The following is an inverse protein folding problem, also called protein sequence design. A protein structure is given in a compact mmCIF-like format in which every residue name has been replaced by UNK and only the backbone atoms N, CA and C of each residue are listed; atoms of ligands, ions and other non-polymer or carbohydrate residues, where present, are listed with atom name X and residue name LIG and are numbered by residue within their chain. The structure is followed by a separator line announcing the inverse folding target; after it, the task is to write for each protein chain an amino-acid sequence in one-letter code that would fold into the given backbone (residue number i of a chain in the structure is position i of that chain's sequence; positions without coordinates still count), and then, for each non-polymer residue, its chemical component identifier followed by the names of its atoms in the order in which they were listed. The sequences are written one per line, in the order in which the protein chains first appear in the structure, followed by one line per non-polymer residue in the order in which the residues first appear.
data_IF_400603444767
#
_entry.id   IF_400603444767
#
_cell.length_a   1.000
_cell.length_b   1.000
_cell.length_c   1.000
_cell.angle_alpha   90.00
_cell.angle_beta   90.00
_cell.angle_gamma   90.00
#
_symmetry.space_group_name_H-M   'P 1'
#
loop_
_entity.id
_entity.type
_entity.pdbx_description
1 polymer ?
#
# COMPACT_ATOMS: atom_id res chain seq x y z
N UNK A 1 27.10 -38.63 -18.53
CA UNK A 1 25.54 -38.85 -17.98
C UNK A 1 24.97 -37.78 -17.50
N UNK A 2 24.60 -36.81 -17.89
CA UNK A 2 23.54 -35.39 -17.13
C UNK A 2 22.49 -35.65 -16.32
N UNK A 3 22.67 -35.34 -15.10
CA UNK A 3 21.54 -35.97 -13.96
C UNK A 3 20.20 -34.97 -14.97
N UNK A 4 18.90 -35.28 -15.38
CA UNK A 4 17.62 -34.95 -15.15
C UNK A 4 17.65 -33.84 -14.17
N UNK A 5 17.41 -32.85 -14.53
CA UNK A 5 17.03 -32.24 -12.68
C UNK A 5 15.09 -32.66 -12.36
N UNK A 6 15.34 -33.04 -11.38
CA UNK A 6 14.38 -33.51 -10.69
C UNK A 6 13.14 -32.18 -10.34
N UNK A 7 12.23 -32.30 -11.37
CA UNK A 7 11.25 -31.37 -11.66
C UNK A 7 10.51 -31.32 -10.78
N UNK A 8 10.80 -29.58 -9.90
CA UNK A 8 10.12 -29.16 -9.06
C UNK A 8 8.64 -29.40 -8.58
N UNK A 9 8.02 -29.80 -7.10
CA UNK A 9 6.66 -30.20 -6.76
C UNK A 9 5.90 -28.64 -7.02
N UNK A 10 5.10 -28.78 -8.28
CA UNK A 10 4.21 -27.75 -8.72
C UNK A 10 3.27 -26.82 -7.44
N UNK A 11 3.24 -27.84 -6.38
CA UNK A 11 2.56 -27.11 -4.99
C UNK A 11 3.73 -26.50 -4.23
N UNK A 12 4.89 -27.17 -4.14
CA UNK A 12 6.01 -26.12 -3.74
C UNK A 12 6.14 -24.61 -4.49
N UNK A 13 6.08 -25.19 -5.56
CA UNK A 13 6.81 -23.63 -6.39
C UNK A 13 5.44 -22.26 -6.11
N UNK A 14 4.29 -23.52 -6.26
CA UNK A 14 2.96 -22.61 -6.05
C UNK A 14 2.87 -21.56 -4.31
N UNK A 15 3.12 -22.72 -3.52
CA UNK A 15 3.83 -21.94 -1.94
C UNK A 15 4.71 -21.32 -1.51
N UNK A 16 5.94 -20.98 -2.49
CA UNK A 16 7.24 -20.52 -2.61
C UNK A 16 7.15 -19.03 -3.43
N UNK A 17 5.46 -19.09 -4.04
CA UNK A 17 5.50 -17.65 -4.91
C UNK A 17 6.50 -17.62 -6.30
N UNK A 18 6.99 -18.70 -6.44
CA UNK A 18 7.96 -18.87 -7.70
C UNK A 18 7.07 -18.73 -8.81
N UNK A 19 6.09 -19.41 -8.76
CA UNK A 19 4.80 -19.04 -9.71
C UNK A 19 3.59 -18.41 -10.02
N UNK A 20 3.11 -17.73 -10.89
CA UNK A 20 1.38 -17.38 -11.03
C UNK A 20 0.79 -17.97 -11.82
N UNK A 21 -0.17 -18.20 -11.50
CA UNK A 21 -1.36 -18.69 -11.53
C UNK A 21 -2.25 -17.95 -12.14
N UNK A 22 -2.48 -17.98 -13.37
CA UNK A 22 -3.38 -16.59 -13.94
C UNK A 22 -5.16 -17.57 -13.71
N UNK A 23 -5.84 -16.44 -13.18
CA UNK A 23 -7.48 -17.26 -13.14
C UNK A 23 -7.99 -18.16 -11.26
N UNK A 24 -6.99 -18.29 -11.31
CA UNK A 24 -7.23 -19.09 -9.86
C UNK A 24 -7.41 -18.18 -8.33
N UNK A 25 -8.04 -17.06 -8.16
CA UNK A 25 -7.90 -16.09 -7.56
C UNK A 25 -8.75 -16.74 -5.84
N UNK A 26 -8.24 -17.23 -5.08
CA UNK A 26 -8.99 -17.48 -4.01
C UNK A 26 -9.82 -16.44 -3.62
N UNK A 27 -10.92 -16.18 -3.43
CA UNK A 27 -11.77 -15.41 -3.03
C UNK A 27 -11.04 -14.47 -1.90
N UNK A 28 -10.68 -12.83 -1.87
CA UNK A 28 -10.49 -12.77 -0.93
C UNK A 28 -10.90 -12.71 0.12
N UNK A 29 -10.35 -13.00 1.41
CA UNK A 29 -10.44 -12.77 2.99
C UNK A 29 -10.86 -11.48 3.01
N UNK A 30 -11.95 -11.54 4.02
CA UNK A 30 -12.50 -10.34 4.77
C UNK A 30 -11.60 -9.74 6.11
N UNK A 31 -10.36 -10.03 5.40
CA UNK A 31 -9.19 -8.83 6.11
C UNK A 31 -8.46 -7.74 6.04
N UNK A 32 -9.39 -7.05 5.34
CA UNK A 32 -8.87 -5.42 5.17
C UNK A 32 -8.56 -4.37 6.10
N UNK A 33 -7.67 -3.83 5.51
CA UNK A 33 -7.38 -3.14 6.74
C UNK A 33 -8.35 -1.57 6.67
N UNK A 34 -8.89 -1.35 7.68
CA UNK A 34 -9.84 -0.45 8.15
C UNK A 34 -9.60 1.12 7.42
N UNK A 35 -10.80 1.15 6.30
CA UNK A 35 -10.49 2.92 6.11
C UNK A 35 -10.98 4.05 6.54
N UNK A 36 -11.69 3.92 7.29
CA UNK A 36 -12.04 4.99 8.16
C UNK A 36 -14.00 5.72 7.87
N UNK A 37 -14.22 4.48 6.26
CA UNK A 37 -15.02 5.32 6.47
C UNK A 37 -15.97 3.95 5.48
N UNK A 38 -16.85 3.57 6.80
CA UNK A 38 -18.03 2.78 6.89
C UNK A 38 -18.42 2.38 5.43
N UNK A 39 -18.89 3.01 4.85
CA UNK A 39 -19.45 3.29 3.26
C UNK A 39 -18.78 2.88 2.29
N UNK A 40 -17.42 2.76 2.47
CA UNK A 40 -16.00 2.66 1.48
C UNK A 40 -15.73 1.43 2.00
N UNK A 41 -15.58 0.98 3.05
CA UNK A 41 -15.24 -0.63 3.90
C UNK A 41 -15.93 -1.47 3.51
N UNK A 42 -17.63 -1.22 3.47
CA UNK A 42 -18.98 -2.10 2.30
C UNK A 42 -18.52 -2.26 1.48
N UNK A 43 -17.82 -1.49 0.06
CA UNK A 43 -17.50 -1.58 -1.02
C UNK A 43 -16.21 -2.12 -1.48
N UNK A 44 -15.51 -2.25 -0.93
CA UNK A 44 -14.12 -2.62 -1.05
C UNK A 44 -14.17 -4.44 -0.66
N UNK A 45 -13.79 -5.06 -1.70
CA UNK A 45 -13.69 -6.93 -1.45
C UNK A 45 -13.85 -7.11 -0.14
N UNK A 46 -12.29 -6.58 0.13
CA UNK A 46 -11.83 -7.29 1.62
C UNK A 46 -12.29 -6.73 2.93
N UNK A 47 -13.34 -5.73 2.64
CA UNK A 47 -13.86 -5.01 3.93
C UNK A 47 -12.84 -3.52 4.66
N UNK A 48 -12.45 -3.12 3.26
CA UNK A 48 -11.45 -2.22 3.47
C UNK A 48 -10.48 -2.36 2.48
N UNK A 49 -9.06 -1.73 2.80
CA UNK A 49 -7.80 -1.16 2.39
C UNK A 49 -7.61 -2.62 2.28
N UNK A 50 -6.60 -3.22 0.79
CA UNK A 50 -6.25 -4.82 0.76
C UNK A 50 -4.95 -4.36 1.03
N UNK A 51 -4.56 -5.40 2.34
CA UNK A 51 -3.39 -6.15 2.45
C UNK A 51 -2.54 -5.90 1.54
N UNK A 52 -1.15 -5.38 2.09
CA UNK A 52 0.40 -6.38 1.08
C UNK A 52 0.02 -6.14 -0.71
N UNK A 53 -1.05 -5.27 -0.85
CA UNK A 53 -1.19 -4.63 -2.31
C UNK A 53 -1.07 -3.24 -2.73
N UNK A 54 -1.04 -3.33 -3.86
CA UNK A 54 -0.74 -1.97 -4.09
C UNK A 54 -2.42 -1.24 -4.60
N UNK A 55 -2.67 0.24 -3.51
CA UNK A 55 -4.07 0.31 -3.67
C UNK A 55 -3.34 1.71 -4.83
N UNK A 56 -4.23 2.25 -5.90
CA UNK A 56 -4.59 3.13 -6.94
C UNK A 56 -5.31 4.31 -6.52
N UNK A 57 -5.87 5.42 -6.61
CA UNK A 57 -6.86 6.12 -6.46
C UNK A 57 -6.38 7.19 -8.01
N UNK A 58 -7.83 6.86 -8.12
CA UNK A 58 -7.88 7.51 -9.84
C UNK A 58 -9.05 8.32 -9.32
N UNK A 59 -8.02 9.98 -9.60
CA UNK A 59 -8.51 11.89 -8.93
C UNK A 59 -8.81 12.23 -10.47
N UNK A 60 -10.03 12.76 -10.57
CA UNK A 60 -10.22 14.03 -11.61
C UNK A 60 -9.12 15.14 -11.81
N UNK A 61 -8.88 15.43 -10.90
CA UNK A 61 -7.61 16.19 -10.94
C UNK A 61 -6.90 16.46 -9.18
N UNK A 62 -5.59 16.84 -9.04
CA UNK A 62 -4.94 17.30 -8.33
C UNK A 62 -5.42 18.10 -6.95
N UNK A 63 -5.25 18.33 -5.98
CA UNK A 63 -6.04 18.71 -4.63
C UNK A 63 -7.34 18.96 -4.39
N UNK A 64 -7.88 17.73 -4.90
CA UNK A 64 -9.48 17.72 -5.18
C UNK A 64 -9.67 17.48 -3.33
N UNK A 65 -8.97 17.21 -2.59
CA UNK A 65 -8.70 16.67 -0.84
C UNK A 65 -9.15 15.40 -1.14
N UNK A 66 -7.84 14.77 -1.65
CA UNK A 66 -7.67 12.98 -1.97
C UNK A 66 -7.13 12.44 -0.49
N UNK A 67 -6.64 13.84 0.11
CA UNK A 67 -5.55 13.11 1.21
C UNK A 67 -6.51 12.70 2.33
N UNK A 68 -8.04 13.81 2.08
CA UNK A 68 -8.86 13.41 3.38
C UNK A 68 -9.41 11.91 2.89
N UNK A 69 -9.41 11.13 1.94
CA UNK A 69 -9.65 10.14 2.15
C UNK A 69 -8.75 8.86 2.80
N UNK A 70 -7.59 9.17 2.98
CA UNK A 70 -6.27 8.39 3.64
C UNK A 70 -5.72 9.22 4.89
N UNK A 71 -6.55 9.82 5.47
CA UNK A 71 -6.19 10.68 6.83
C UNK A 71 -6.51 9.59 8.05
N UNK A 72 -7.70 8.92 8.15
CA UNK A 72 -7.95 8.28 8.66
C UNK A 72 -7.59 6.95 8.72
N UNK A 73 -6.96 6.44 7.87
CA UNK A 73 -5.92 5.13 7.84
C UNK A 73 -4.52 5.86 8.08
N UNK A 74 -3.98 6.90 8.04
CA UNK A 74 -2.74 7.47 8.34
C UNK A 74 -2.48 7.57 9.60
N UNK A 75 -3.35 8.13 9.81
CA UNK A 75 -3.62 8.53 11.71
C UNK A 75 -3.61 7.03 12.39
N UNK A 76 -4.43 6.50 12.20
CA UNK A 76 -4.40 5.12 12.88
C UNK A 76 -3.43 4.68 12.87
N UNK A 77 -2.33 4.20 11.50
CA UNK A 77 -1.32 3.40 11.26
C UNK A 77 -0.39 4.34 12.21
N UNK A 78 0.00 5.10 12.00
CA UNK A 78 1.03 6.38 12.99
C UNK A 78 1.24 5.94 14.11
N UNK A 79 -0.09 6.69 14.67
CA UNK A 79 -0.46 6.09 15.89
C UNK A 79 -0.38 5.19 16.86
N UNK A 80 -0.70 4.34 15.75
CA UNK A 80 -0.20 2.45 16.11
C UNK A 80 1.39 2.39 16.18
N UNK A 81 2.04 3.44 15.78
CA UNK A 81 4.02 3.36 16.05
C UNK A 81 4.12 2.85 14.69
N UNK A 82 3.03 2.63 13.25
CA UNK A 82 3.97 2.64 11.97
C UNK A 82 4.13 4.07 11.13
N UNK A 83 5.63 3.78 10.47
CA UNK A 83 6.26 4.90 9.87
C UNK A 83 5.62 4.62 8.40
N UNK A 84 4.99 6.07 7.81
CA UNK A 84 4.49 6.13 6.65
C UNK A 84 5.42 7.15 6.09
N UNK A 85 5.96 6.71 4.54
CA UNK A 85 6.73 7.10 3.90
C UNK A 85 5.71 8.15 2.76
N UNK A 86 6.03 9.11 2.17
CA UNK A 86 5.30 10.00 1.56
C UNK A 86 6.70 10.57 0.04
N UNK A 87 6.99 9.77 -0.85
CA UNK A 87 7.74 9.47 -2.19
C UNK A 87 7.10 10.40 -2.58
N UNK A 88 8.64 11.30 -2.86
CA UNK A 88 8.72 12.52 -4.36
C UNK A 88 7.27 13.04 -3.73
N UNK A 89 6.62 13.22 -3.23
CA UNK A 89 4.97 14.55 -3.29
C UNK A 89 5.11 15.42 -4.50
N UNK A 90 4.07 15.41 -5.08
CA UNK A 90 4.09 16.44 -6.15
C UNK A 90 4.18 17.99 -5.60
N UNK A 91 3.68 18.61 -4.39
CA UNK A 91 3.80 19.62 -3.61
C UNK A 91 4.48 19.50 -2.08
N UNK A 92 4.63 20.53 -1.72
CA UNK A 92 5.05 20.52 -0.04
C UNK A 92 3.73 20.06 0.26
N UNK A 93 3.99 19.03 1.72
CA UNK A 93 2.91 18.67 2.28
C UNK A 93 3.10 19.55 3.42
N UNK A 94 1.82 20.08 4.09
CA UNK A 94 1.67 21.14 5.09
C UNK A 94 1.40 20.80 6.38
N UNK A 95 2.62 20.34 6.96
CA UNK A 95 2.23 19.42 8.32
C UNK A 95 1.38 19.85 9.08
N UNK A 96 0.96 20.85 9.42
CA UNK A 96 -0.47 21.22 10.50
C UNK A 96 -1.68 20.46 9.67
N UNK A 97 -1.82 20.46 8.63
CA UNK A 97 -3.21 19.89 8.34
C UNK A 97 -2.81 18.79 8.49
N UNK A 98 -1.85 17.74 8.18
CA UNK A 98 -1.46 16.51 8.92
C UNK A 98 -1.89 15.99 10.06
N UNK A 99 -1.20 16.87 10.85
CA UNK A 99 -1.41 16.89 12.17
C UNK A 99 -3.20 16.82 12.78
N UNK A 100 -3.55 18.02 12.14
CA UNK A 100 -4.77 18.34 12.50
C UNK A 100 -5.91 16.77 11.97
N UNK A 101 -5.29 16.34 11.35
CA UNK A 101 -5.78 15.02 10.34
C UNK A 101 -5.88 13.73 11.35
N UNK A 102 -4.82 13.66 12.62
CA UNK A 102 -4.64 13.17 13.40
C UNK A 102 -3.44 12.00 13.45
N UNK A 103 -2.42 12.25 12.27
CA UNK A 103 -1.05 11.99 11.81
C UNK A 103 0.01 11.96 12.59
N UNK A 104 0.41 11.30 13.43
CA UNK A 104 1.50 11.64 14.00
C UNK A 104 2.87 11.77 13.35
N UNK A 105 3.35 12.99 13.07
CA UNK A 105 4.38 13.81 12.19
C UNK A 105 5.69 12.81 12.35
N UNK A 106 5.91 12.54 13.91
CA UNK A 106 7.25 11.87 14.07
C UNK A 106 7.28 10.74 13.36
N UNK A 107 6.47 10.00 12.67
CA UNK A 107 6.10 8.33 12.28
C UNK A 107 5.84 9.09 10.40
N UNK A 108 5.85 10.37 10.09
CA UNK A 108 5.89 10.93 8.86
C UNK A 108 7.37 11.01 7.84
N UNK A 109 7.37 10.41 7.36
CA UNK A 109 9.05 10.72 6.47
C UNK A 109 8.46 10.97 4.75
N UNK A 110 9.10 11.99 4.74
CA UNK A 110 9.14 12.28 3.35
C UNK A 110 10.53 12.35 2.69
N UNK A 111 10.43 11.75 1.39
CA UNK A 111 11.55 11.46 0.68
C UNK A 111 11.85 12.08 -0.91
N UNK A 112 12.30 12.54 -0.56
CA UNK A 112 12.93 13.62 -1.88
C UNK A 112 13.44 12.81 -3.17
N UNK A 113 12.76 12.54 -3.85
CA UNK A 113 13.64 12.22 -5.11
C UNK A 113 13.02 12.45 -6.58
N UNK A 114 14.00 12.67 -7.15
CA UNK A 114 13.86 13.20 -8.65
C UNK A 114 12.95 11.75 -9.52
N UNK A 115 12.17 12.30 -10.24
CA UNK A 115 10.57 11.83 -10.69
C UNK A 115 11.49 9.88 -11.34
N UNK A 116 12.20 9.97 -11.97
CA UNK A 116 12.92 8.73 -12.61
C UNK A 116 13.49 8.12 -11.36
N UNK A 117 13.44 8.81 -10.52
CA UNK A 117 14.36 8.12 -8.87
C UNK A 117 12.72 7.80 -8.44
N UNK A 118 11.53 7.98 -8.36
CA UNK A 118 10.56 8.05 -7.24
C UNK A 118 10.29 6.53 -7.03
N UNK A 119 9.86 5.92 -8.66
CA UNK A 119 9.66 4.49 -7.81
C UNK A 119 10.82 3.70 -7.52
N UNK A 120 11.84 3.64 -7.70
CA UNK A 120 13.32 3.07 -7.14
C UNK A 120 13.25 3.51 -5.81
N UNK A 121 13.03 4.88 -5.27
CA UNK A 121 12.77 4.70 -3.50
C UNK A 121 11.56 4.62 -2.84
N UNK A 122 10.69 4.45 -3.56
CA UNK A 122 9.00 3.50 -3.29
C UNK A 122 9.71 1.93 -2.78
N UNK A 123 10.38 1.70 -4.01
CA UNK A 123 10.95 -0.30 -3.94
C UNK A 123 11.19 -0.44 -2.59
N UNK A 124 12.71 0.54 -2.25
CA UNK A 124 13.47 0.62 -0.99
C UNK A 124 12.70 0.86 0.00
N UNK A 125 11.61 1.66 0.22
CA UNK A 125 10.92 1.61 1.35
C UNK A 125 9.96 0.19 1.71
N UNK A 126 10.29 -0.66 0.84
CA UNK A 126 9.13 -1.77 0.82
C UNK A 126 10.07 -3.12 1.36
N UNK A 127 11.15 -2.89 1.27
CA UNK A 127 12.22 -3.92 1.62
C UNK A 127 12.52 -3.87 3.05
#
# INVERSE_FOLDING_TARGET
MAALSAVPDLDAMLAARTLWHAGRHAAPRADGEPTGHAALDALLPQGGWPRRALTELLLPADGVGELALLLPTLARLTTAGATVAVIAPPYLPYAPAWQAGGVALARLEIVEAAPRDALWAFEQCLR
#
